data_IF_500139958192
#
_entry.id   IF_500139958192
#
_cell.length_a   1.000
_cell.length_b   1.000
_cell.length_c   1.000
_cell.angle_alpha   90.00
_cell.angle_beta   90.00
_cell.angle_gamma   90.00
#
_symmetry.space_group_name_H-M   'P 1'
#
loop_
_entity.id
_entity.type
_entity.pdbx_description
1 polymer ?
#
# COMPACT_ATOMS: atom_id res chain seq x y z
N UNK A 1 -36.14 46.14 -36.81
CA UNK A 1 -34.49 45.96 -36.99
C UNK A 1 -34.08 44.43 -36.40
N UNK A 2 -33.41 43.31 -37.22
CA UNK A 2 -32.56 42.67 -36.88
C UNK A 2 -31.26 43.02 -35.65
N UNK A 3 -31.40 42.26 -34.43
CA UNK A 3 -29.75 42.16 -33.82
C UNK A 3 -28.62 41.92 -34.89
N UNK A 4 -27.60 42.89 -34.99
CA UNK A 4 -26.66 42.48 -35.30
C UNK A 4 -25.75 41.11 -34.84
N UNK A 5 -25.41 40.56 -35.52
CA UNK A 5 -24.33 39.32 -35.57
C UNK A 5 -23.25 39.85 -35.10
N UNK A 6 -22.51 39.47 -33.88
CA UNK A 6 -21.10 40.16 -33.44
C UNK A 6 -20.10 38.82 -34.22
N UNK A 7 -19.64 39.64 -35.71
CA UNK A 7 -18.54 38.75 -35.93
C UNK A 7 -17.76 38.78 -34.99
N UNK A 8 -17.27 36.95 -34.73
CA UNK A 8 -16.27 36.37 -33.92
C UNK A 8 -15.02 37.17 -34.72
N UNK A 9 -14.22 37.74 -34.46
CA UNK A 9 -12.76 38.23 -34.30
C UNK A 9 -11.98 37.46 -34.43
N UNK A 10 -11.73 37.05 -36.06
CA UNK A 10 -10.06 36.01 -35.99
C UNK A 10 -9.21 36.50 -35.44
N UNK A 11 -8.80 37.73 -35.20
CA UNK A 11 -7.56 38.52 -34.69
C UNK A 11 -7.10 38.80 -33.38
N UNK A 12 -8.28 37.90 -32.45
CA UNK A 12 -7.74 37.73 -30.80
C UNK A 12 -6.42 37.28 -30.78
N UNK A 13 -5.39 38.41 -30.21
CA UNK A 13 -3.88 38.01 -29.96
C UNK A 13 -4.22 37.12 -28.93
N UNK A 14 -5.15 36.89 -27.80
CA UNK A 14 -5.43 36.32 -26.66
C UNK A 14 -6.33 35.38 -26.14
N UNK A 15 -6.26 34.55 -27.63
CA UNK A 15 -7.05 33.19 -27.95
C UNK A 15 -6.37 32.05 -26.84
N UNK A 16 -6.54 31.76 -25.94
CA UNK A 16 -5.74 30.73 -24.85
C UNK A 16 -5.25 29.47 -26.17
N UNK A 17 -4.22 28.82 -25.95
CA UNK A 17 -4.35 27.80 -26.65
C UNK A 17 -5.10 26.60 -26.34
N UNK A 18 -5.96 25.77 -27.35
CA UNK A 18 -6.61 24.71 -27.08
C UNK A 18 -5.73 23.70 -26.04
N UNK A 19 -6.27 23.48 -24.85
CA UNK A 19 -6.24 22.55 -23.92
C UNK A 19 -6.00 21.23 -24.86
N UNK A 20 -5.12 20.65 -25.43
CA UNK A 20 -5.50 19.46 -26.13
C UNK A 20 -5.23 17.91 -25.90
N UNK A 21 -5.00 18.11 -24.56
CA UNK A 21 -5.50 16.87 -23.38
C UNK A 21 -3.75 16.58 -23.55
N UNK A 22 -3.16 16.86 -24.59
CA UNK A 22 -1.45 17.01 -24.42
C UNK A 22 -0.74 17.17 -23.40
N UNK A 23 -1.11 18.53 -23.03
CA UNK A 23 -0.51 19.40 -22.13
C UNK A 23 -0.87 18.41 -20.72
N UNK A 24 -2.31 18.09 -20.70
CA UNK A 24 -2.83 17.27 -19.09
C UNK A 24 -2.42 16.09 -19.53
N UNK A 25 -2.02 15.10 -20.29
CA UNK A 25 -1.97 14.22 -20.39
C UNK A 25 -0.32 14.00 -19.59
N UNK A 26 0.35 15.37 -20.45
CA UNK A 26 2.16 15.67 -19.71
C UNK A 26 1.94 16.04 -18.51
N UNK A 27 1.34 16.89 -17.51
CA UNK A 27 1.33 16.62 -16.21
C UNK A 27 0.73 15.97 -15.37
N UNK A 28 -0.03 15.17 -16.07
CA UNK A 28 -0.63 13.88 -15.14
C UNK A 28 0.57 12.74 -15.53
N UNK A 29 1.10 12.65 -16.18
CA UNK A 29 2.24 11.44 -16.47
C UNK A 29 3.47 12.07 -15.50
N UNK A 30 3.81 13.47 -15.34
CA UNK A 30 4.43 14.10 -14.32
C UNK A 30 3.77 13.69 -13.16
N UNK A 31 2.93 14.12 -12.69
CA UNK A 31 2.19 13.91 -11.18
C UNK A 31 2.16 12.07 -11.03
N UNK A 32 2.13 11.42 -11.56
CA UNK A 32 2.21 10.10 -11.73
C UNK A 32 3.44 9.65 -11.56
N UNK A 33 4.36 9.61 -12.28
CA UNK A 33 6.23 9.52 -11.38
C UNK A 33 6.35 10.52 -10.18
N UNK A 34 5.54 11.71 -9.73
CA UNK A 34 6.03 12.18 -8.94
C UNK A 34 5.56 11.21 -7.58
N UNK A 35 4.16 11.04 -7.81
CA UNK A 35 3.59 10.12 -6.41
C UNK A 35 4.01 8.32 -6.61
N UNK A 36 5.17 8.27 -7.41
CA UNK A 36 5.85 7.01 -7.29
C UNK A 36 7.12 7.12 -6.42
N UNK A 37 7.30 8.02 -6.87
CA UNK A 37 9.05 8.67 -5.77
C UNK A 37 8.64 9.32 -4.57
N UNK A 38 7.46 9.75 -4.40
CA UNK A 38 7.32 10.31 -3.03
C UNK A 38 6.27 9.77 -2.16
N UNK A 39 6.15 8.68 -2.86
CA UNK A 39 5.20 7.46 -2.18
C UNK A 39 3.74 7.94 -1.69
N UNK A 40 3.39 9.37 -3.40
CA UNK A 40 2.21 10.13 -2.44
C UNK A 40 0.87 9.59 -3.36
N UNK A 41 0.77 8.62 -3.00
CA UNK A 41 -0.60 7.35 -3.93
C UNK A 41 -1.57 8.57 -3.98
N UNK A 42 -2.47 8.38 -4.80
CA UNK A 42 -4.59 8.86 -4.09
C UNK A 42 -4.77 8.35 -3.49
N UNK A 43 -5.76 9.25 -1.96
CA UNK A 43 -6.21 8.49 -1.17
C UNK A 43 -7.08 7.43 -1.09
N UNK A 44 -7.52 7.04 -2.12
CA UNK A 44 -8.29 6.18 -2.30
C UNK A 44 -7.37 4.41 -2.63
N UNK A 45 -6.21 5.20 -3.15
CA UNK A 45 -5.13 3.73 -3.07
C UNK A 45 -4.71 3.71 -2.06
N UNK A 46 -4.07 4.62 -1.45
CA UNK A 46 -3.70 4.71 0.10
C UNK A 46 -4.98 3.57 1.01
N UNK A 47 -5.89 3.72 0.59
CA UNK A 47 -7.02 3.45 1.61
C UNK A 47 -7.30 2.33 1.58
N UNK A 48 -7.22 1.69 0.02
CA UNK A 48 -6.93 -0.23 -0.11
C UNK A 48 -6.21 -0.98 0.03
N UNK A 49 -5.09 -0.15 0.12
CA UNK A 49 -3.57 -0.56 0.47
C UNK A 49 -3.89 -1.03 2.04
N UNK A 50 -4.24 -0.03 2.86
CA UNK A 50 -4.81 -0.12 4.23
C UNK A 50 -5.43 -1.16 4.71
N UNK A 51 -6.91 -1.31 3.96
CA UNK A 51 -7.85 -1.86 4.02
C UNK A 51 -7.12 -3.12 4.12
N UNK A 52 -6.10 -3.81 2.75
CA UNK A 52 -5.41 -4.93 2.61
C UNK A 52 -4.41 -5.34 3.80
N UNK A 53 -4.20 -3.85 4.02
CA UNK A 53 -3.33 -4.54 5.18
C UNK A 53 -3.46 -4.76 6.22
N UNK A 54 -4.37 -4.43 7.02
CA UNK A 54 -5.51 -4.43 7.95
C UNK A 54 -6.42 -6.10 7.64
N UNK A 55 -6.43 -6.08 6.94
CA UNK A 55 -7.07 -7.43 6.31
C UNK A 55 -6.69 -8.81 6.53
N UNK A 56 -4.98 -8.41 6.12
CA UNK A 56 -3.79 -8.88 6.18
C UNK A 56 -3.76 -10.40 7.25
N UNK A 57 -3.96 -11.90 6.58
CA UNK A 57 -3.90 -12.73 7.54
C UNK A 57 -3.25 -13.74 6.80
N UNK A 58 -2.48 -15.06 7.42
CA UNK A 58 -1.71 -15.69 6.81
C UNK A 58 -2.36 -16.53 5.95
N UNK A 59 -3.34 -17.23 6.36
CA UNK A 59 -4.55 -18.10 5.50
C UNK A 59 -3.39 -19.67 5.26
N UNK A 60 -3.21 -20.04 3.99
CA UNK A 60 -2.91 -21.03 3.22
C UNK A 60 -1.09 -20.42 3.04
N UNK A 61 -0.92 -19.34 3.05
CA UNK A 61 0.51 -19.19 2.94
C UNK A 61 1.50 -19.35 3.64
N UNK A 62 2.53 -19.82 3.41
CA UNK A 62 3.54 -19.85 4.63
C UNK A 62 4.17 -18.88 5.30
N UNK A 63 4.23 -18.83 6.30
CA UNK A 63 5.02 -17.33 6.79
C UNK A 63 5.81 -16.89 6.05
N UNK A 64 7.05 -17.56 5.16
CA UNK A 64 7.62 -16.53 4.30
C UNK A 64 6.81 -15.66 3.56
N UNK A 65 5.97 -16.46 2.90
CA UNK A 65 4.95 -15.49 1.85
C UNK A 65 4.18 -14.78 2.37
N UNK A 66 3.52 -14.91 3.47
CA UNK A 66 3.03 -13.79 4.71
C UNK A 66 3.84 -12.95 4.50
N UNK A 67 4.90 -12.91 5.31
CA UNK A 67 6.01 -11.68 5.20
C UNK A 67 6.43 -11.47 4.49
N UNK A 68 6.86 -11.73 3.04
CA UNK A 68 6.80 -11.06 1.81
C UNK A 68 5.74 -9.95 1.24
N UNK A 69 4.42 -10.74 1.51
CA UNK A 69 3.14 -9.82 1.26
C UNK A 69 3.06 -8.73 2.62
N UNK A 70 3.12 -8.93 3.61
CA UNK A 70 3.47 -7.92 4.67
C UNK A 70 4.46 -6.85 4.34
N UNK A 71 5.81 -7.04 4.07
CA UNK A 71 6.59 -6.15 3.96
C UNK A 71 5.91 -5.06 2.74
N UNK A 72 5.65 -5.84 1.68
CA UNK A 72 5.33 -5.08 0.18
C UNK A 72 4.07 -4.16 0.37
N UNK A 73 3.31 -4.59 1.51
CA UNK A 73 2.10 -4.24 1.89
C UNK A 73 2.46 -2.67 3.28
N UNK A 74 3.48 -2.84 3.53
CA UNK A 74 4.09 -1.99 4.49
C UNK A 74 4.66 -0.53 3.90
N UNK A 75 5.30 -1.31 2.96
CA UNK A 75 5.95 0.32 2.11
C UNK A 75 5.31 1.24 1.48
N UNK A 76 3.72 0.41 0.88
CA UNK A 76 2.48 1.38 0.70
C UNK A 76 2.02 2.22 1.73
N UNK A 77 2.27 2.18 3.17
CA UNK A 77 1.37 2.70 4.07
C UNK A 77 2.41 2.77 5.53
N UNK A 78 3.50 3.42 5.35
CA UNK A 78 4.58 3.28 6.15
C UNK A 78 3.97 3.95 7.78
N UNK A 79 3.15 4.85 8.24
CA UNK A 79 2.29 5.25 8.74
C UNK A 79 1.31 4.27 9.14
N UNK A 80 0.89 3.41 9.10
CA UNK A 80 0.05 2.41 9.83
C UNK A 80 0.60 2.03 11.26
N UNK A 81 2.26 1.97 11.17
CA UNK A 81 2.78 1.20 12.25
C UNK A 81 4.13 1.94 12.11
N UNK A 82 3.99 2.93 13.11
CA UNK A 82 5.02 3.96 13.35
C UNK A 82 6.24 3.45 14.27
N UNK A 83 5.92 2.28 14.95
CA UNK A 83 6.78 1.81 16.26
C UNK A 83 6.68 0.38 15.70
N UNK A 84 8.02 -0.37 15.75
CA UNK A 84 8.58 -1.37 15.73
C UNK A 84 7.65 -2.55 16.56
N UNK A 85 7.42 -2.68 17.38
CA UNK A 85 6.55 -2.95 18.74
C UNK A 85 4.85 -3.22 18.14
N UNK A 86 4.80 -2.01 17.62
CA UNK A 86 3.27 -2.16 16.38
C UNK A 86 3.59 -3.32 15.84
N UNK A 87 4.56 -3.20 14.79
CA UNK A 87 4.94 -3.71 13.72
C UNK A 87 5.25 -5.59 14.00
N UNK A 88 5.64 -5.74 14.85
CA UNK A 88 5.69 -7.27 15.62
C UNK A 88 3.84 -7.71 16.20
N UNK A 89 3.49 -6.79 16.76
CA UNK A 89 2.26 -7.30 17.02
C UNK A 89 0.86 -7.33 16.20
N UNK A 90 1.40 -6.66 14.99
CA UNK A 90 0.30 -6.57 13.63
C UNK A 90 0.88 -7.67 13.02
N UNK A 91 2.12 -8.35 13.00
CA UNK A 91 2.16 -9.69 12.01
C UNK A 91 1.37 -10.36 12.91
N UNK A 92 1.91 -10.65 14.46
CA UNK A 92 1.64 -11.66 15.71
C UNK A 92 0.05 -11.97 15.16
N UNK A 93 -0.81 -10.68 14.83
CA UNK A 93 -2.19 -11.06 14.77
C UNK A 93 -2.66 -11.71 13.36
N UNK A 94 -2.24 -11.47 12.50
CA UNK A 94 -2.40 -12.43 11.29
C UNK A 94 -1.55 -13.40 10.97
N UNK A 95 -0.88 -14.00 12.16
CA UNK A 95 -0.41 -15.52 11.93
C UNK A 95 -1.43 -16.42 12.55
N UNK A 96 -1.40 -17.88 11.88
CA UNK A 96 -1.77 -19.05 12.09
C UNK A 96 -2.12 -19.26 13.40
N UNK A 97 -3.49 -19.67 14.20
CA UNK A 97 -3.99 -19.83 15.65
C UNK A 97 -2.75 -20.98 15.91
N UNK A 98 -2.10 -22.19 15.25
CA UNK A 98 -1.45 -22.67 15.83
C UNK A 98 0.03 -22.21 16.45
N UNK A 99 0.23 -21.76 15.11
CA UNK A 99 1.80 -20.86 15.29
C UNK A 99 1.92 -19.61 17.07
N UNK A 100 0.89 -18.81 16.61
CA UNK A 100 0.73 -17.36 17.34
C UNK A 100 0.52 -17.94 18.62
N UNK A 101 0.16 -18.82 18.92
CA UNK A 101 0.01 -19.41 20.93
C UNK A 101 0.98 -19.20 21.20
N UNK A 102 2.48 -19.93 20.45
CA UNK A 102 3.83 -20.03 20.74
C UNK A 102 4.30 -19.10 20.84
N UNK A 103 4.12 -17.87 20.34
CA UNK A 103 4.26 -16.97 19.66
C UNK A 103 4.49 -15.54 20.28
N UNK A 104 2.91 -15.73 21.18
CA UNK A 104 2.56 -14.76 22.21
C UNK A 104 3.21 -15.80 23.73
N UNK A 105 3.25 -16.50 23.83
CA UNK A 105 4.21 -16.90 24.79
C UNK A 105 5.51 -16.97 25.26
N UNK A 106 6.31 -16.64 24.11
CA UNK A 106 7.65 -15.64 24.21
C UNK A 106 7.72 -14.23 24.38
N UNK A 107 7.07 -13.84 24.20
CA UNK A 107 6.48 -12.27 24.20
C UNK A 107 7.46 -11.36 23.70
N UNK A 108 8.10 -11.72 22.71
CA UNK A 108 9.16 -10.83 21.50
C UNK A 108 8.47 -9.89 21.48
N UNK A 109 9.60 -8.51 21.45
CA UNK A 109 9.08 -6.92 21.23
C UNK A 109 9.39 -6.36 19.94
N UNK A 110 10.50 -7.16 18.85
CA UNK A 110 11.01 -6.95 17.67
C UNK A 110 10.28 -7.81 16.88
N UNK A 111 9.97 -7.24 15.39
CA UNK A 111 9.45 -7.60 14.18
C UNK A 111 10.25 -8.76 13.43
N UNK A 112 11.47 -8.59 13.62
CA UNK A 112 12.84 -9.88 13.57
C UNK A 112 12.56 -10.67 14.07
N UNK A 113 12.49 -10.49 15.25
CA UNK A 113 12.40 -12.03 15.80
C UNK A 113 10.91 -12.21 15.54
N UNK A 114 10.19 -11.92 16.16
CA UNK A 114 8.91 -12.39 15.45
C UNK A 114 8.86 -13.33 14.16
N UNK A 115 9.11 -12.84 13.19
CA UNK A 115 9.34 -13.69 11.94
C UNK A 115 10.29 -14.43 11.97
N UNK A 116 11.48 -14.64 12.58
CA UNK A 116 12.18 -15.87 12.68
C UNK A 116 11.48 -17.01 13.74
N UNK A 117 11.05 -16.52 14.70
CA UNK A 117 10.60 -17.48 15.15
C UNK A 117 9.58 -18.26 14.45
N UNK A 118 8.56 -17.63 14.14
CA UNK A 118 7.58 -17.76 13.60
C UNK A 118 7.81 -18.75 12.27
N UNK A 119 8.76 -18.49 11.52
CA UNK A 119 9.34 -19.57 10.47
C UNK A 119 10.05 -20.86 11.10
N UNK A 120 10.62 -20.74 11.90
CA UNK A 120 11.16 -21.83 13.19
C UNK A 120 9.95 -22.68 13.20
N UNK A 121 8.91 -21.74 14.06
CA UNK A 121 7.59 -22.54 14.33
C UNK A 121 6.93 -23.41 13.38
N UNK A 122 6.62 -22.60 12.28
CA UNK A 122 5.99 -23.17 10.97
C UNK A 122 6.53 -24.85 10.32
N UNK A 123 8.13 -24.96 10.95
CA UNK A 123 8.95 -25.69 10.20
C UNK A 123 8.60 -27.08 11.47
N UNK A 124 8.74 -26.94 12.71
CA UNK A 124 8.96 -27.68 13.78
C UNK A 124 6.46 -28.05 13.70
N UNK A 125 6.22 -27.49 13.26
CA UNK A 125 4.78 -27.76 12.68
C UNK A 125 4.37 -28.67 11.97
N UNK A 126 5.31 -28.83 10.92
CA UNK A 126 5.04 -29.50 9.45
C UNK A 126 5.42 -30.89 10.46
N UNK A 127 6.54 -31.32 10.87
CA UNK A 127 6.88 -32.33 11.23
C UNK A 127 5.60 -33.48 12.18
N UNK A 128 4.52 -32.45 12.80
CA UNK A 128 3.41 -33.33 13.66
C UNK A 128 1.92 -33.26 12.86
N UNK A 129 2.34 -33.28 11.88
CA UNK A 129 0.39 -33.33 10.75
C UNK A 129 1.24 -34.15 9.54
N UNK A 130 1.97 -35.12 9.39
CA UNK A 130 2.67 -35.98 8.54
C UNK A 130 2.54 -37.35 9.40
#
# INVERSE_FOLDING_TARGET
MPPRRVSRNINDPYKPPRNDGVAEAIVQGFQSLANLITGDFPQNVKDQKEEEFLKLVQNDMTVAQYEAKFTSLLRHAPYLIDIENHKARRFEKGIKCGIKNRLLAMKLSTYAKVVERAKILETDYGEFLK
#
